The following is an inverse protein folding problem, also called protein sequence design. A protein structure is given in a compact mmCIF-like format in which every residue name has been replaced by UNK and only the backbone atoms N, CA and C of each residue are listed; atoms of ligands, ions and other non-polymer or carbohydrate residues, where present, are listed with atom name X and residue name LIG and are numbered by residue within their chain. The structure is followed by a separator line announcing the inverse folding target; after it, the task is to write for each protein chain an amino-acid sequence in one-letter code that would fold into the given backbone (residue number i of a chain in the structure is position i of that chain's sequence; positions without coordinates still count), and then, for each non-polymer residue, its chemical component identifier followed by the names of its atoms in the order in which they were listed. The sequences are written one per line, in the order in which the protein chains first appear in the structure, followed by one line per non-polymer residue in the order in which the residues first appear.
data_IF_835841321645
#
_entry.id   IF_835841321645
#
_cell.length_a   1.000
_cell.length_b   1.000
_cell.length_c   1.000
_cell.angle_alpha   90.00
_cell.angle_beta   90.00
_cell.angle_gamma   90.00
#
_symmetry.space_group_name_H-M   'P 1'
#
loop_
_entity.id
_entity.type
_entity.pdbx_description
1 polymer ?
#
# COMPACT_ATOMS: atom_id res chain seq x y z
N UNK A 1 14.43 -8.18 40.15
CA UNK A 1 13.91 -8.54 38.65
C UNK A 1 14.06 -7.71 37.68
N UNK A 2 14.51 -8.15 36.66
CA UNK A 2 14.53 -7.28 35.84
C UNK A 2 13.02 -6.80 34.94
N UNK A 3 12.88 -5.22 35.20
CA UNK A 3 11.85 -5.08 34.13
C UNK A 3 12.68 -4.64 32.43
N UNK A 4 11.88 -5.70 31.69
CA UNK A 4 11.84 -5.49 30.42
C UNK A 4 11.02 -4.27 29.75
N UNK A 5 11.29 -3.46 29.30
CA UNK A 5 10.36 -2.04 28.83
C UNK A 5 10.66 -2.75 27.10
N UNK A 6 9.79 -2.98 26.63
CA UNK A 6 9.26 -3.01 25.22
C UNK A 6 8.94 -1.89 24.86
N UNK A 7 10.00 -1.09 24.16
CA UNK A 7 10.38 0.20 23.55
C UNK A 7 10.71 0.16 21.73
N UNK A 8 9.91 0.74 21.07
CA UNK A 8 9.66 0.40 19.85
C UNK A 8 9.40 -0.21 19.28
N UNK A 9 7.85 -0.09 18.66
CA UNK A 9 7.25 -0.43 17.59
C UNK A 9 7.97 0.51 16.44
N UNK A 10 8.08 -0.02 15.52
CA UNK A 10 8.96 0.76 14.30
C UNK A 10 8.27 1.09 13.11
N UNK A 11 7.28 2.04 13.34
CA UNK A 11 6.22 2.43 12.66
C UNK A 11 7.10 4.06 12.58
N UNK A 12 7.84 4.26 12.89
CA UNK A 12 8.48 6.07 12.34
C UNK A 12 10.08 6.54 11.28
N UNK A 13 10.01 5.09 10.40
CA UNK A 13 11.03 4.99 8.79
C UNK A 13 10.67 5.96 7.48
N UNK A 14 8.99 5.88 8.15
CA UNK A 14 8.12 5.76 6.72
C UNK A 14 8.46 7.50 6.45
N UNK A 15 7.50 8.17 7.62
CA UNK A 15 7.19 9.56 7.57
C UNK A 15 8.41 10.24 7.27
N UNK A 16 9.55 10.45 8.21
CA UNK A 16 10.82 10.88 8.01
C UNK A 16 11.16 10.71 6.74
N UNK A 17 11.20 9.23 5.46
CA UNK A 17 11.53 9.57 4.57
C UNK A 17 10.76 10.15 3.67
N UNK A 18 9.21 10.29 3.70
CA UNK A 18 8.49 11.24 2.41
C UNK A 18 8.77 12.61 2.59
N UNK A 19 9.01 12.82 3.87
CA UNK A 19 10.09 14.27 4.31
C UNK A 19 10.88 14.46 3.25
N UNK A 20 12.42 13.75 3.70
CA UNK A 20 13.64 13.85 3.01
C UNK A 20 13.64 13.81 1.30
N UNK A 21 12.68 13.16 0.53
CA UNK A 21 12.81 13.14 -0.70
C UNK A 21 12.08 14.35 -1.03
N UNK A 22 11.76 15.40 -0.82
CA UNK A 22 10.92 16.47 -1.51
C UNK A 22 12.53 17.52 -1.45
N UNK A 23 13.10 17.07 -1.24
CA UNK A 23 14.46 18.33 -0.89
C UNK A 23 15.54 17.37 -2.18
N UNK A 24 15.78 16.66 -2.69
CA UNK A 24 16.66 16.26 -3.29
C UNK A 24 16.33 15.83 -4.90
N UNK A 25 15.61 16.75 -5.49
CA UNK A 25 15.49 16.50 -7.05
C UNK A 25 16.50 17.47 -7.85
N UNK A 26 17.93 17.23 -7.63
CA UNK A 26 18.31 17.80 -9.09
C UNK A 26 19.48 16.08 -9.40
N UNK A 27 19.17 16.03 -11.29
CA UNK A 27 20.01 15.64 -12.09
C UNK A 27 20.37 14.00 -12.55
N UNK A 28 19.48 13.26 -11.88
CA UNK A 28 19.69 11.68 -12.21
C UNK A 28 18.40 10.98 -13.38
N UNK A 29 17.03 11.75 -13.28
CA UNK A 29 16.07 11.21 -13.58
C UNK A 29 15.83 10.80 -15.08
N UNK A 30 16.68 10.99 -15.80
CA UNK A 30 16.71 10.47 -17.28
C UNK A 30 17.26 9.82 -18.01
N UNK A 31 17.20 8.57 -17.32
CA UNK A 31 18.20 6.97 -17.78
C UNK A 31 17.20 5.81 -17.25
N UNK A 32 16.22 5.76 -16.22
CA UNK A 32 15.72 4.68 -15.67
C UNK A 32 14.19 5.03 -16.25
N UNK A 33 13.96 5.39 -17.67
CA UNK A 33 12.43 5.12 -18.00
C UNK A 33 12.00 4.65 -18.91
N UNK A 34 12.44 3.22 -19.16
CA UNK A 34 12.56 2.87 -20.18
C UNK A 34 11.70 1.61 -19.66
N UNK A 35 12.26 0.83 -18.88
CA UNK A 35 11.74 -0.75 -18.40
C UNK A 35 11.11 -0.54 -16.96
N UNK A 36 9.91 -0.92 -17.38
CA UNK A 36 8.43 -0.72 -16.42
C UNK A 36 9.28 -1.35 -14.59
N UNK A 37 8.06 -1.10 -14.13
CA UNK A 37 7.91 -1.77 -13.01
C UNK A 37 8.13 -2.78 -12.46
N UNK A 38 9.17 -3.54 -12.00
CA UNK A 38 9.54 -5.32 -11.83
C UNK A 38 8.45 -5.88 -11.38
N UNK A 39 7.82 -4.95 -10.31
CA UNK A 39 6.89 -6.34 -9.23
C UNK A 39 5.49 -6.11 -9.85
N UNK A 40 5.30 -5.39 -10.66
CA UNK A 40 4.11 -4.72 -10.93
C UNK A 40 3.49 -4.59 -12.21
N UNK A 41 3.04 -5.35 -12.84
CA UNK A 41 3.47 -5.63 -14.37
C UNK A 41 1.48 -4.61 -14.97
N UNK A 42 1.00 -4.31 -13.76
CA UNK A 42 -0.63 -3.44 -13.64
C UNK A 42 -0.14 -1.83 -13.42
N UNK A 43 0.80 -1.41 -13.93
CA UNK A 43 1.70 0.00 -14.00
C UNK A 43 1.25 0.99 -14.94
N UNK A 44 2.40 -0.01 -15.99
CA UNK A 44 2.59 0.38 -17.33
C UNK A 44 2.39 -0.18 -18.57
N UNK A 45 1.46 -1.32 -18.66
CA UNK A 45 0.55 -2.13 -19.43
C UNK A 45 -0.18 -1.18 -20.43
N UNK A 46 -0.45 -1.91 -21.47
CA UNK A 46 -1.41 -1.10 -22.75
C UNK A 46 -2.46 -0.60 -22.18
N UNK A 47 -3.26 -1.80 -21.15
CA UNK A 47 -4.66 -1.84 -20.32
C UNK A 47 -4.40 -0.57 -19.62
N UNK A 48 -3.41 -0.10 -19.15
CA UNK A 48 -3.03 0.68 -18.04
C UNK A 48 -3.31 2.50 -18.72
N UNK A 49 -3.30 2.43 -19.71
CA UNK A 49 -3.31 3.91 -20.60
C UNK A 49 -4.34 4.97 -20.48
N UNK A 50 -5.36 3.92 -20.03
CA UNK A 50 -6.63 4.90 -19.26
C UNK A 50 -7.09 4.65 -17.82
N UNK A 51 -6.44 4.35 -17.63
CA UNK A 51 -6.48 4.14 -15.67
C UNK A 51 -6.58 5.44 -15.06
N UNK A 52 -7.54 5.67 -14.42
CA UNK A 52 -7.38 6.51 -13.61
C UNK A 52 -7.13 6.37 -12.51
N UNK A 53 -5.69 8.00 -12.58
CA UNK A 53 -4.95 7.31 -10.99
C UNK A 53 -5.95 8.61 -10.15
N UNK A 54 -5.72 8.75 -8.74
CA UNK A 54 -5.91 8.99 -7.50
C UNK A 54 -5.36 10.63 -7.85
N UNK A 55 -4.05 10.01 -8.01
CA UNK A 55 -2.81 11.52 -7.74
C UNK A 55 -2.48 11.76 -9.07
N UNK A 56 -3.14 11.91 -10.36
CA UNK A 56 -3.30 12.41 -11.94
C UNK A 56 -2.08 11.46 -12.72
N UNK A 57 -1.75 10.63 -11.66
CA UNK A 57 -0.71 9.85 -12.77
C UNK A 57 -0.09 8.68 -12.08
N UNK A 58 0.27 7.56 -12.51
CA UNK A 58 1.15 6.29 -12.04
C UNK A 58 2.45 6.53 -10.56
N UNK A 59 1.64 5.67 -9.88
CA UNK A 59 3.13 5.81 -8.56
C UNK A 59 4.78 5.26 -9.46
N UNK A 60 5.33 6.18 -8.72
CA UNK A 60 6.76 5.65 -9.19
C UNK A 60 7.17 4.67 -7.37
N UNK A 61 7.45 3.83 -7.91
CA UNK A 61 8.12 3.00 -6.39
C UNK A 61 9.75 2.46 -6.90
N UNK A 62 10.20 3.51 -7.75
CA UNK A 62 11.66 3.24 -7.69
C UNK A 62 12.60 2.61 -6.81
N UNK A 63 12.78 3.99 -5.31
CA UNK A 63 13.00 3.99 -4.17
C UNK A 63 12.84 3.02 -3.54
N UNK A 64 11.23 2.95 -3.24
CA UNK A 64 10.80 1.12 -2.62
C UNK A 64 11.34 -0.15 -3.19
N UNK A 65 11.47 -0.16 -4.05
CA UNK A 65 12.17 -1.39 -4.84
C UNK A 65 13.59 -1.14 -4.76
N UNK A 66 14.41 -0.10 -4.94
CA UNK A 66 15.78 -0.45 -4.46
C UNK A 66 16.07 -0.58 -2.51
N UNK A 67 15.17 -0.38 -2.06
CA UNK A 67 15.26 0.02 -0.22
C UNK A 67 14.68 -2.25 -0.09
N UNK A 68 13.71 -2.55 -1.00
CA UNK A 68 13.43 -3.97 -1.16
C UNK A 68 14.58 -4.56 -1.02
N UNK A 69 15.40 -4.41 -2.50
CA UNK A 69 16.21 -4.98 -3.06
C UNK A 69 17.60 -5.28 -1.91
N UNK A 70 17.87 -4.29 -1.65
CA UNK A 70 18.76 -3.95 -0.85
C UNK A 70 18.24 -4.63 0.89
N UNK A 71 17.01 -4.55 1.21
CA UNK A 71 16.79 -5.29 2.67
C UNK A 71 16.64 -6.53 1.95
N UNK A 72 15.76 -7.42 1.56
CA UNK A 72 15.11 -8.88 0.97
C UNK A 72 16.35 -9.41 1.50
N UNK A 73 15.94 -10.90 1.93
CA UNK A 73 17.04 -12.28 2.36
C UNK A 73 16.75 -13.11 1.61
N UNK A 74 15.84 -13.31 0.84
CA UNK A 74 15.55 -14.22 -0.37
C UNK A 74 14.76 -13.78 -1.27
N UNK A 75 15.58 -14.13 -2.24
CA UNK A 75 15.28 -14.28 -4.04
C UNK A 75 14.00 -15.31 -4.03
N UNK A 76 13.24 -15.57 -4.82
CA UNK A 76 11.88 -16.20 -5.13
C UNK A 76 12.85 -16.82 -6.92
N UNK A 77 12.63 -18.19 -6.71
CA UNK A 77 12.73 -18.47 -8.10
C UNK A 77 11.68 -18.03 -9.20
N UNK A 78 12.05 -17.73 -10.33
CA UNK A 78 11.13 -17.28 -11.38
C UNK A 78 10.05 -17.85 -11.81
N UNK A 79 9.01 -17.57 -11.71
CA UNK A 79 7.48 -18.34 -11.97
C UNK A 79 6.98 -19.25 -10.56
N UNK A 80 7.78 -18.73 -9.62
CA UNK A 80 7.44 -19.70 -8.31
C UNK A 80 5.89 -19.21 -7.73
N UNK A 81 5.26 -20.14 -7.06
CA UNK A 81 4.21 -19.05 -6.48
C UNK A 81 4.64 -18.13 -5.28
N UNK A 82 5.74 -18.09 -4.94
CA UNK A 82 6.01 -16.83 -4.03
C UNK A 82 6.29 -15.80 -4.33
N UNK A 83 7.06 -15.83 -5.53
CA UNK A 83 7.37 -15.13 -6.34
C UNK A 83 5.85 -14.01 -6.90
N UNK A 84 4.98 -15.16 -7.25
CA UNK A 84 3.67 -14.43 -7.58
C UNK A 84 2.59 -13.92 -6.53
N UNK A 85 3.02 -14.45 -5.57
CA UNK A 85 2.06 -13.80 -4.30
C UNK A 85 2.64 -12.19 -3.71
N UNK A 86 4.00 -12.55 -3.76
CA UNK A 86 4.67 -11.01 -3.65
C UNK A 86 4.12 -9.68 -4.86
N UNK A 87 4.58 -10.46 -5.95
CA UNK A 87 3.74 -9.47 -6.93
C UNK A 87 2.51 -8.98 -7.22
N UNK A 88 1.60 -10.16 -6.34
CA UNK A 88 0.26 -9.82 -6.93
C UNK A 88 0.16 -9.18 -5.09
N UNK A 89 0.66 -9.22 -3.83
CA UNK A 89 0.90 -8.48 -2.90
C UNK A 89 0.66 -6.62 -3.33
N UNK A 90 1.92 -6.66 -3.97
CA UNK A 90 2.33 -5.45 -4.25
C UNK A 90 1.89 -4.61 -5.83
N UNK A 91 1.22 -5.62 -5.90
CA UNK A 91 0.33 -4.88 -7.23
C UNK A 91 -1.11 -4.14 -6.39
N UNK A 92 -1.84 -5.43 -5.95
CA UNK A 92 -3.16 -5.64 -4.89
C UNK A 92 -3.14 -3.95 -4.12
N UNK A 93 -1.65 -3.40 -3.63
CA UNK A 93 -1.70 -2.58 -2.55
C UNK A 93 -1.67 -1.20 -3.15
N UNK A 94 -1.12 -1.14 -4.35
CA UNK A 94 -0.81 0.29 -5.80
C UNK A 94 -2.14 -0.02 -6.21
N UNK A 95 -3.12 -1.10 -6.67
CA UNK A 95 -4.82 -1.09 -7.15
C UNK A 95 -5.18 0.16 -6.08
N UNK A 96 -5.21 -0.81 -4.77
CA UNK A 96 -6.29 0.02 -3.68
C UNK A 96 -6.14 1.36 -3.55
N UNK A 97 -4.98 2.19 -3.51
CA UNK A 97 -4.23 3.18 -3.29
C UNK A 97 -4.28 3.92 -3.94
N UNK A 98 -4.05 3.81 -4.94
CA UNK A 98 -3.55 4.56 -6.60
C UNK A 98 -4.48 4.77 -7.43
N UNK A 99 -5.65 3.40 -7.77
CA UNK A 99 -6.74 3.38 -8.30
C UNK A 99 -7.76 4.49 -8.42
N UNK A 100 -8.13 5.13 -8.68
CA UNK A 100 -9.48 5.64 -8.59
C UNK A 100 -10.81 4.73 -8.97
N UNK A 101 -10.81 3.95 -9.81
CA UNK A 101 -12.03 3.04 -10.54
C UNK A 101 -11.57 1.97 -10.30
N UNK A 102 -12.72 1.27 -9.16
CA UNK A 102 -12.67 -0.73 -8.78
C UNK A 102 -12.85 -1.11 -10.65
N UNK A 103 -13.26 -0.89 -11.43
CA UNK A 103 -13.43 -1.32 -12.76
C UNK A 103 -11.66 -1.23 -13.37
N UNK A 104 -10.85 -0.45 -13.14
CA UNK A 104 -9.90 -0.39 -13.27
C UNK A 104 -8.61 -1.70 -12.49
N UNK A 105 -9.29 -2.23 -12.05
CA UNK A 105 -8.21 -3.22 -10.72
C UNK A 105 -8.50 -4.64 -11.20
N UNK A 106 -7.31 -5.04 -11.08
CA UNK A 106 -7.04 -6.41 -11.87
C UNK A 106 -6.63 -7.86 -11.00
N UNK A 107 -6.36 -6.97 -9.64
CA UNK A 107 -6.25 -8.26 -8.41
C UNK A 107 -7.04 -8.96 -7.61
N UNK A 108 -8.02 -8.27 -7.87
CA UNK A 108 -9.17 -9.25 -7.11
C UNK A 108 -10.75 -8.59 -8.27
N UNK A 109 -11.77 -9.30 -7.95
CA UNK A 109 -12.53 -8.75 -8.14
C UNK A 109 -13.87 -7.85 -6.83
N UNK A 110 -14.05 -6.74 -7.29
CA UNK A 110 -14.39 -5.68 -6.54
C UNK A 110 -15.70 -5.93 -6.25
N UNK A 111 -16.43 -6.83 -6.58
CA UNK A 111 -18.19 -7.43 -6.54
C UNK A 111 -18.05 -8.21 -5.05
N UNK A 112 -16.92 -8.93 -5.42
CA UNK A 112 -16.87 -10.17 -4.71
C UNK A 112 -15.60 -10.42 -3.19
N UNK A 113 -14.87 -8.79 -3.60
CA UNK A 113 -13.61 -8.99 -2.07
C UNK A 113 -14.41 -8.62 -1.59
N UNK A 114 -14.40 -9.29 0.12
CA UNK A 114 -14.75 -8.65 1.84
C UNK A 114 -13.43 -8.93 2.45
N UNK A 115 -13.37 -7.73 3.15
CA UNK A 115 -12.49 -7.50 4.21
C UNK A 115 -12.99 -7.78 5.65
N UNK A 116 -11.92 -9.00 6.43
CA UNK A 116 -12.65 -8.80 7.82
C UNK A 116 -10.69 -8.65 8.43
N UNK A 117 -11.23 -8.02 9.93
CA UNK A 117 -10.33 -7.49 11.06
C UNK A 117 -10.82 -8.63 11.86
N UNK A 118 -9.94 -9.47 12.53
CA UNK A 118 -9.75 -10.53 13.71
C UNK A 118 -11.81 -10.81 14.01
N UNK A 119 -12.16 -11.46 13.28
CA UNK A 119 -13.37 -11.83 12.78
C UNK A 119 -14.42 -11.20 13.31
N UNK A 120 -14.37 -9.93 12.99
CA UNK A 120 -15.31 -8.86 12.57
C UNK A 120 -15.96 -9.38 11.46
N UNK A 121 -17.84 -8.21 11.50
CA UNK A 121 -18.46 -8.59 10.19
C UNK A 121 -17.47 -8.03 8.99
N UNK A 122 -17.42 -9.07 7.85
CA UNK A 122 -17.05 -9.00 6.53
C UNK A 122 -17.82 -7.44 5.61
N UNK A 123 -16.57 -6.27 5.41
CA UNK A 123 -16.71 -5.48 4.42
C UNK A 123 -16.53 -5.39 3.39
N UNK A 124 -17.35 -4.67 2.64
CA UNK A 124 -17.42 -4.87 0.99
C UNK A 124 -16.18 -3.78 0.83
N UNK A 125 -15.89 -3.69 -0.26
CA UNK A 125 -14.98 -2.78 -0.79
C UNK A 125 -15.70 -1.01 -0.81
N UNK A 126 -16.84 -1.25 -1.28
CA UNK A 126 -17.32 0.09 -1.61
C UNK A 126 -17.52 0.52 0.27
N UNK A 127 -17.85 -0.28 1.07
CA UNK A 127 -17.79 0.21 2.01
C UNK A 127 -16.74 0.38 2.82
N UNK A 128 -15.70 0.10 1.96
CA UNK A 128 -14.27 0.24 2.92
C UNK A 128 -14.03 1.91 2.30
N UNK A 129 -14.50 2.30 1.28
CA UNK A 129 -14.11 3.49 0.69
C UNK A 129 -14.69 4.33 1.62
N UNK A 130 -16.25 4.64 1.81
CA UNK A 130 -17.26 5.04 1.95
C UNK A 130 -17.18 5.48 3.75
N UNK A 131 -16.60 4.32 4.10
CA UNK A 131 -17.03 4.30 5.66
C UNK A 131 -15.82 4.60 6.34
N UNK A 132 -14.75 4.20 6.19
CA UNK A 132 -13.20 4.23 6.51
C UNK A 132 -12.21 5.68 5.84
N UNK A 133 -13.22 5.96 4.81
CA UNK A 133 -12.06 7.46 4.28
C UNK A 133 -10.69 6.45 3.60
N UNK A 134 -9.96 5.77 4.08
CA UNK A 134 -9.43 4.31 3.15
C UNK A 134 -8.63 3.68 3.52
N UNK A 135 -7.62 3.01 2.85
CA UNK A 135 -7.08 1.91 2.41
C UNK A 135 -6.70 0.90 4.19
N UNK A 136 -6.07 1.67 5.04
CA UNK A 136 -5.88 1.44 5.96
C UNK A 136 -6.59 1.57 7.42
N UNK A 137 -7.73 2.35 7.72
CA UNK A 137 -8.58 2.74 8.43
C UNK A 137 -9.32 1.65 9.11
N UNK A 138 -9.59 0.65 7.76
CA UNK A 138 -10.34 -0.54 8.33
C UNK A 138 -9.55 -1.53 9.34
N UNK A 139 -8.33 -1.67 9.90
CA UNK A 139 -7.55 -2.08 10.31
C UNK A 139 -7.54 -1.63 11.69
N UNK A 140 -7.78 -0.76 11.97
CA UNK A 140 -7.90 0.57 13.34
C UNK A 140 -9.43 0.22 13.99
N UNK A 141 -10.51 -0.72 13.56
CA UNK A 141 -11.68 -1.44 13.91
C UNK A 141 -11.08 -1.62 15.40
N UNK A 142 -11.93 -1.27 16.95
CA UNK A 142 -11.28 -1.72 17.71
C UNK A 142 -13.13 -2.05 18.08
N UNK A 143 -12.90 -2.60 19.54
CA UNK A 143 -13.75 -2.71 20.87
C UNK A 143 -13.32 -2.40 22.08
N UNK A 144 -12.11 -1.55 21.99
CA UNK A 144 -11.79 -1.06 23.17
C UNK A 144 -12.39 0.05 23.86
N UNK A 145 -12.73 0.95 24.81
CA UNK A 145 -13.10 1.61 25.63
C UNK A 145 -12.22 2.65 24.85
N UNK A 146 -12.85 3.93 24.84
CA UNK A 146 -12.40 5.67 23.78
C UNK A 146 -11.55 5.66 24.37
N UNK A 147 -11.24 5.47 25.82
CA UNK A 147 -10.46 6.10 26.81
C UNK A 147 -8.58 5.37 26.17
N UNK A 148 -8.97 3.97 25.74
CA UNK A 148 -7.87 3.27 25.22
C UNK A 148 -7.71 3.44 23.50
N UNK A 149 -8.36 4.32 22.31
CA UNK A 149 -7.93 4.10 21.74
C UNK A 149 -6.81 5.33 21.62
N UNK A 150 -5.95 4.94 20.52
CA UNK A 150 -5.10 6.11 20.65
C UNK A 150 -5.21 6.64 19.42
N UNK A 151 -6.10 6.32 18.20
CA UNK A 151 -6.05 6.27 17.00
C UNK A 151 -7.45 6.55 16.89
N UNK A 152 -8.28 8.01 16.58
CA UNK A 152 -9.79 7.95 16.26
C UNK A 152 -10.11 7.29 14.46
N UNK A 153 -10.16 6.95 14.15
CA UNK A 153 -10.33 6.50 13.09
C UNK A 153 -11.65 7.14 12.61
N UNK A 154 -12.59 8.43 12.71
CA UNK A 154 -13.17 9.23 12.44
C UNK A 154 -12.67 10.18 11.84
N UNK A 155 -11.53 10.77 12.91
CA UNK A 155 -10.75 11.82 12.36
C UNK A 155 -9.10 11.42 11.25
N UNK A 156 -8.91 9.93 11.54
CA UNK A 156 -7.82 9.52 10.79
C UNK A 156 -7.85 10.04 9.07
N UNK A 157 -7.48 10.74 8.69
CA UNK A 157 -6.91 11.15 7.08
C UNK A 157 -6.01 10.80 6.51
N UNK A 158 -5.23 9.61 7.66
CA UNK A 158 -3.61 9.46 6.73
C UNK A 158 -4.05 7.93 5.99
N UNK A 159 -5.22 7.52 6.00
CA UNK A 159 -5.10 6.21 4.77
C UNK A 159 -6.11 7.20 3.84
N UNK A 160 -6.68 7.67 3.82
CA UNK A 160 -7.74 8.74 2.48
C UNK A 160 -7.41 8.10 1.38
N UNK A 161 -8.35 7.61 0.56
CA UNK A 161 -8.50 7.54 -1.19
C UNK A 161 -9.38 8.77 -1.60
#
# INVERSE_FOLDING_TARGET
MRGLRITQFQTQPYLALLLSAKTNMTSSSVEAAQQGDKYRASLNGEGEKNTKWRFGAPPNYDVVNKLFEEGRTKIWPQGSLEEKVQNLLKSWEMEIFHKKSFDDFKTMDPKKYTFSLNGRKPTTLEEIVQKFGGGYNPLLQTSLPEEFQFYNIAEETAGVF
#
